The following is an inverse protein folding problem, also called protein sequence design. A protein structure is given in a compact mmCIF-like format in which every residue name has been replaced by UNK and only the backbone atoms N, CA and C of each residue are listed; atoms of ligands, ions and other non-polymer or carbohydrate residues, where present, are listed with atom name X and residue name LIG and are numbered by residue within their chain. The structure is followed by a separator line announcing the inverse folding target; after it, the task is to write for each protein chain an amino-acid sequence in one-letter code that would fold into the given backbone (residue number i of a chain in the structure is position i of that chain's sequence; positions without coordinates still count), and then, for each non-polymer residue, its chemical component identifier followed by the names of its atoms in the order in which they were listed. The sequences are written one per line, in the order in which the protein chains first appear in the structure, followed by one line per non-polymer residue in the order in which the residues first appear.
data_IF_565891320608
#
_entry.id   IF_565891320608
#
_cell.length_a   1.000
_cell.length_b   1.000
_cell.length_c   1.000
_cell.angle_alpha   90.00
_cell.angle_beta   90.00
_cell.angle_gamma   90.00
#
_symmetry.space_group_name_H-M   'P 1'
#
loop_
_entity.id
_entity.type
_entity.pdbx_description
1 polymer ?
#
# COMPACT_ATOMS: atom_id res chain seq x y z
N UNK A 1 31.80 -28.77 -14.49
CA UNK A 1 30.48 -28.99 -15.05
C UNK A 1 29.46 -27.75 -14.15
N UNK A 2 29.02 -28.37 -13.15
CA UNK A 2 27.77 -28.08 -12.80
C UNK A 2 28.43 -26.37 -11.80
N UNK A 3 29.49 -26.06 -11.70
CA UNK A 3 29.88 -24.70 -11.73
C UNK A 3 29.89 -23.49 -12.98
N UNK A 4 30.45 -24.25 -14.26
CA UNK A 4 30.10 -23.33 -15.44
C UNK A 4 28.49 -23.44 -15.70
N UNK A 5 27.80 -24.14 -15.24
CA UNK A 5 25.96 -24.53 -15.33
C UNK A 5 25.52 -22.95 -14.57
N UNK A 6 26.11 -23.33 -13.34
CA UNK A 6 25.42 -22.27 -12.73
C UNK A 6 25.79 -20.75 -12.70
N UNK A 7 26.99 -20.69 -13.15
CA UNK A 7 27.70 -19.44 -13.51
C UNK A 7 27.06 -18.81 -14.93
N UNK A 8 26.29 -19.80 -16.04
CA UNK A 8 25.15 -19.47 -16.84
C UNK A 8 24.10 -18.99 -16.69
N UNK A 9 23.73 -19.89 -15.71
CA UNK A 9 22.23 -19.84 -14.77
C UNK A 9 22.24 -18.60 -14.28
N UNK A 10 23.48 -17.77 -13.58
CA UNK A 10 23.28 -16.01 -13.25
C UNK A 10 23.30 -15.00 -13.50
N UNK A 11 23.42 -15.41 -15.50
CA UNK A 11 23.36 -14.41 -16.76
C UNK A 11 22.03 -14.57 -17.05
N UNK A 12 21.22 -14.78 -16.35
CA UNK A 12 19.50 -14.84 -16.69
C UNK A 12 19.01 -14.58 -15.43
N UNK A 13 18.60 -13.15 -16.05
CA UNK A 13 17.84 -12.38 -14.38
C UNK A 13 16.33 -12.30 -14.54
N UNK A 14 15.56 -13.07 -13.57
CA UNK A 14 13.96 -13.34 -13.51
C UNK A 14 13.66 -12.76 -12.99
N UNK A 15 12.35 -12.03 -13.21
CA UNK A 15 11.17 -11.52 -12.44
C UNK A 15 11.19 -12.56 -11.30
N UNK A 16 10.62 -12.57 -10.02
CA UNK A 16 10.96 -13.23 -8.83
C UNK A 16 8.89 -13.18 -8.86
N UNK A 17 8.25 -12.17 -9.43
CA UNK A 17 6.77 -11.70 -9.33
C UNK A 17 6.33 -11.43 -10.58
N UNK A 18 5.29 -11.26 -10.94
CA UNK A 18 4.41 -11.04 -11.58
C UNK A 18 3.73 -9.14 -11.49
N UNK A 19 4.42 -8.24 -12.64
CA UNK A 19 4.39 -7.09 -12.11
C UNK A 19 4.92 -6.32 -12.98
N UNK A 20 4.69 -4.90 -13.12
CA UNK A 20 5.31 -3.48 -14.34
C UNK A 20 6.45 -3.63 -13.91
N UNK A 21 7.44 -3.29 -14.76
CA UNK A 21 8.78 -2.87 -14.62
C UNK A 21 8.70 -1.35 -14.39
N UNK A 22 9.40 -0.83 -13.22
CA UNK A 22 9.62 0.18 -13.24
C UNK A 22 10.93 0.64 -12.60
N UNK A 23 11.44 2.24 -13.12
CA UNK A 23 12.73 2.92 -12.81
C UNK A 23 14.51 1.92 -12.85
N UNK A 24 13.50 1.25 -14.62
CA UNK A 24 14.79 0.69 -14.99
C UNK A 24 16.43 1.19 -15.18
N UNK A 25 17.39 0.90 -14.61
CA UNK A 25 18.58 2.00 -14.55
C UNK A 25 19.54 1.58 -15.22
N UNK A 26 19.12 -0.15 -15.99
CA UNK A 26 20.22 -0.58 -16.97
C UNK A 26 19.90 -0.56 -18.08
N UNK A 27 21.27 -0.23 -18.97
CA UNK A 27 21.03 -0.25 -20.59
C UNK A 27 22.30 -1.05 -20.87
N UNK A 28 22.16 -1.55 -22.72
CA UNK A 28 23.06 -2.36 -23.06
C UNK A 28 24.49 -1.87 -22.68
N UNK A 29 25.51 -2.75 -22.54
CA UNK A 29 26.63 -2.10 -22.51
C UNK A 29 27.07 -1.69 -21.13
N UNK A 30 26.32 -1.26 -20.02
CA UNK A 30 26.35 -0.86 -18.84
C UNK A 30 27.31 -1.84 -18.36
N UNK A 31 27.99 -1.45 -17.37
CA UNK A 31 28.92 -2.19 -16.32
C UNK A 31 28.00 -2.48 -14.97
N UNK A 32 27.76 -3.56 -14.50
CA UNK A 32 27.15 -3.88 -13.85
C UNK A 32 27.71 -4.32 -12.42
N UNK A 33 27.56 -4.30 -11.14
CA UNK A 33 28.72 -4.84 -10.14
C UNK A 33 26.77 -5.28 -9.27
N UNK A 34 27.72 -6.31 -8.89
CA UNK A 34 27.02 -7.21 -7.52
C UNK A 34 26.26 -6.05 -6.36
N UNK A 35 24.93 -6.22 -6.36
CA UNK A 35 24.18 -4.97 -5.18
C UNK A 35 23.51 -3.72 -6.37
N UNK A 36 24.22 -3.67 -7.36
CA UNK A 36 23.69 -3.05 -8.10
C UNK A 36 22.25 -3.15 -8.39
N UNK A 37 21.65 -2.09 -7.95
CA UNK A 37 19.82 -2.10 -8.57
C UNK A 37 19.55 -1.83 -10.04
N UNK A 38 18.90 -2.96 -10.57
CA UNK A 38 18.56 -2.82 -11.82
C UNK A 38 17.49 -2.33 -12.45
N UNK A 39 16.76 -2.69 -12.10
CA UNK A 39 15.08 -2.09 -11.73
C UNK A 39 14.12 -2.67 -10.93
N UNK A 40 12.94 -1.95 -11.00
CA UNK A 40 12.34 -2.66 -9.76
C UNK A 40 10.74 -3.05 -10.57
N UNK A 41 10.24 -4.14 -9.67
CA UNK A 41 9.28 -5.04 -10.34
C UNK A 41 8.06 -4.69 -9.35
N UNK A 42 7.17 -3.71 -9.58
CA UNK A 42 6.02 -3.39 -9.01
C UNK A 42 4.92 -4.54 -9.66
N UNK A 43 4.28 -5.13 -8.34
CA UNK A 43 3.11 -5.84 -8.44
C UNK A 43 2.15 -5.47 -8.58
N UNK A 44 1.02 -6.06 -9.46
CA UNK A 44 -0.42 -5.37 -10.04
C UNK A 44 -0.68 -5.59 -8.52
N UNK A 45 -0.88 -6.21 -7.47
CA UNK A 45 -1.69 -6.59 -6.50
C UNK A 45 -1.37 -4.87 -5.30
N UNK A 46 -2.49 -4.45 -5.23
CA UNK A 46 -2.68 -3.45 -4.86
C UNK A 46 -3.48 -2.93 -3.73
N UNK A 47 -3.11 -2.09 -2.82
CA UNK A 47 -4.13 -1.53 -1.59
C UNK A 47 -4.02 -0.33 -1.58
N UNK A 48 -5.30 -0.01 -0.59
CA UNK A 48 -5.03 1.59 -0.29
C UNK A 48 -4.63 1.52 1.32
N UNK A 49 -3.95 2.30 2.09
CA UNK A 49 -3.85 2.55 3.42
C UNK A 49 -4.53 3.88 3.44
N UNK A 50 -5.64 3.99 4.33
CA UNK A 50 -5.81 5.31 4.68
C UNK A 50 -6.69 5.41 6.17
N UNK A 51 -6.08 6.94 6.32
CA UNK A 51 -5.65 7.53 7.46
C UNK A 51 -6.92 7.88 7.97
N UNK A 52 -7.62 7.31 9.01
CA UNK A 52 -8.71 7.72 10.19
C UNK A 52 -8.47 8.60 10.91
N UNK A 53 -9.47 9.50 11.51
CA UNK A 53 -9.39 9.69 12.90
C UNK A 53 -9.93 8.66 13.89
N UNK A 54 -9.27 8.46 15.57
CA UNK A 54 -9.41 7.69 16.04
C UNK A 54 -10.97 7.85 16.02
N UNK A 55 -11.66 8.77 16.38
CA UNK A 55 -13.21 9.06 17.03
C UNK A 55 -13.97 8.17 15.28
N UNK A 56 -12.81 7.87 14.66
CA UNK A 56 -14.05 7.21 13.24
C UNK A 56 -14.29 6.23 13.05
N UNK A 57 -13.26 5.35 13.73
CA UNK A 57 -12.72 3.73 13.96
C UNK A 57 -13.86 3.18 14.91
N UNK A 58 -14.74 3.44 15.85
CA UNK A 58 -15.27 3.72 16.54
C UNK A 58 -16.78 2.51 16.16
N UNK A 59 -16.67 2.40 14.74
CA UNK A 59 -17.89 1.86 13.92
C UNK A 59 -17.35 1.23 12.51
N UNK A 60 -16.09 1.10 12.36
CA UNK A 60 -15.46 0.56 11.43
C UNK A 60 -14.64 -0.85 12.46
N UNK A 61 -14.78 -2.33 11.70
CA UNK A 61 -14.62 -3.67 11.17
C UNK A 61 -14.05 -3.68 10.68
N UNK A 62 -13.04 -4.53 10.55
CA UNK A 62 -12.79 -5.89 9.38
C UNK A 62 -13.84 -6.35 8.89
N UNK A 63 -13.81 -6.49 7.00
CA UNK A 63 -14.66 -7.01 6.24
C UNK A 63 -15.99 -5.48 6.07
N UNK A 64 -15.87 -4.44 6.50
CA UNK A 64 -17.14 -3.99 6.18
C UNK A 64 -16.44 -3.36 4.27
N UNK A 65 -17.22 -2.85 3.86
CA UNK A 65 -17.71 -2.41 2.49
C UNK A 65 -17.23 -1.19 2.27
N UNK A 66 -16.18 -0.91 1.44
CA UNK A 66 -15.62 0.23 1.04
C UNK A 66 -15.64 0.54 -0.42
N UNK A 67 -16.69 1.90 -0.34
CA UNK A 67 -16.33 2.62 -2.17
C UNK A 67 -15.31 3.24 -2.05
N UNK A 68 -14.16 2.80 -2.96
CA UNK A 68 -12.94 3.51 -3.12
C UNK A 68 -13.07 4.56 -4.52
N UNK A 69 -13.08 5.76 -4.86
CA UNK A 69 -12.17 6.39 -5.51
C UNK A 69 -11.38 7.09 -5.95
N UNK A 70 -10.53 6.97 -6.88
CA UNK A 70 -9.51 7.17 -7.41
C UNK A 70 -9.21 8.61 -8.19
N UNK A 71 -8.75 9.56 -7.93
CA UNK A 71 -8.78 11.08 -8.38
C UNK A 71 -7.99 10.62 -9.97
N UNK A 72 -7.96 10.16 -10.32
CA UNK A 72 -7.34 9.51 -12.30
C UNK A 72 -8.27 8.86 -12.90
N UNK A 73 -9.37 8.57 -11.86
CA UNK A 73 -10.48 7.88 -12.46
C UNK A 73 -11.94 8.11 -11.86
N UNK A 74 -12.20 9.72 -12.23
CA UNK A 74 -13.83 10.39 -11.64
C UNK A 74 -14.72 9.61 -11.63
N UNK A 75 -14.97 9.06 -12.62
CA UNK A 75 -16.19 8.58 -12.71
C UNK A 75 -16.62 6.61 -12.48
N UNK A 76 -15.33 6.14 -12.47
CA UNK A 76 -15.55 4.71 -11.54
C UNK A 76 -15.33 4.73 -10.08
N UNK A 77 -16.12 4.29 -9.54
CA UNK A 77 -16.33 3.67 -7.81
C UNK A 77 -15.76 2.65 -7.93
N UNK A 78 -14.60 2.16 -6.82
CA UNK A 78 -14.14 0.35 -6.66
C UNK A 78 -14.67 0.18 -5.55
N UNK A 79 -14.92 -1.19 -5.36
CA UNK A 79 -15.40 -1.94 -4.62
C UNK A 79 -13.89 -2.37 -3.54
N UNK A 80 -14.03 -2.29 -2.58
CA UNK A 80 -13.20 -2.73 -1.59
C UNK A 80 -13.42 -3.29 0.17
N UNK A 81 -12.94 -3.84 0.58
CA UNK A 81 -12.91 -4.10 1.99
C UNK A 81 -12.37 -4.21 2.88
N UNK A 82 -12.37 -3.09 4.14
CA UNK A 82 -10.91 -3.00 5.22
C UNK A 82 -10.78 -4.67 5.86
N UNK A 83 -9.52 -4.82 5.17
CA UNK A 83 -8.74 -5.69 5.69
C UNK A 83 -8.01 -5.75 7.29
N UNK A 84 -7.77 -4.64 7.85
CA UNK A 84 -7.31 -4.67 8.48
C UNK A 84 -6.82 -3.52 8.70
N UNK A 85 -7.21 -2.73 10.73
CA UNK A 85 -7.28 -1.68 11.20
C UNK A 85 -5.60 -2.03 12.01
N UNK A 86 -4.54 -0.95 11.95
CA UNK A 86 -4.00 -1.07 12.37
C UNK A 86 -3.95 -0.36 14.02
N UNK A 87 -3.62 -1.23 14.87
CA UNK A 87 -3.64 -1.08 16.79
C UNK A 87 -2.85 -0.11 17.03
N UNK A 88 -1.79 0.31 16.64
CA UNK A 88 -0.90 1.49 17.18
C UNK A 88 -1.04 2.35 16.50
N UNK A 89 -0.90 3.91 16.67
CA UNK A 89 -0.76 5.01 16.18
C UNK A 89 1.05 4.86 16.21
N UNK A 90 1.13 5.29 14.43
CA UNK A 90 2.95 5.66 14.32
C UNK A 90 3.34 6.39 15.41
N UNK A 91 3.10 6.84 15.86
CA UNK A 91 3.29 7.60 17.27
C UNK A 91 3.99 6.63 18.72
N UNK A 92 3.23 5.82 18.78
CA UNK A 92 3.42 4.91 20.27
C UNK A 92 4.52 3.66 19.26
N UNK A 93 4.41 3.66 18.03
CA UNK A 93 5.48 2.54 17.57
C UNK A 93 6.76 3.24 17.32
N UNK A 94 7.44 4.86 17.80
CA UNK A 94 8.63 5.15 16.71
C UNK A 94 8.98 4.59 18.99
N UNK A 95 10.42 4.46 18.35
CA UNK A 95 11.44 4.36 19.63
C UNK A 95 11.72 5.84 20.55
N UNK A 96 11.31 6.76 19.12
CA UNK A 96 11.59 7.91 20.14
C UNK A 96 10.34 8.97 19.58
N UNK A 97 9.58 9.35 21.07
CA UNK A 97 8.09 9.54 20.69
C UNK A 97 8.81 11.04 20.87
N UNK A 98 7.78 12.00 20.43
CA UNK A 98 8.44 13.45 20.13
C UNK A 98 8.19 14.18 21.25
N UNK A 99 9.71 14.35 22.37
CA UNK A 99 9.24 15.15 23.47
C UNK A 99 8.53 16.39 23.34
N UNK A 100 7.40 17.10 23.88
CA UNK A 100 7.03 17.93 23.67
C UNK A 100 6.81 18.83 25.28
N UNK A 101 9.05 19.51 24.96
CA UNK A 101 9.16 20.30 25.96
C UNK A 101 8.93 21.37 26.78
N UNK A 102 7.51 21.42 26.76
CA UNK A 102 6.81 22.59 27.10
C UNK A 102 5.53 21.53 28.04
N UNK A 103 5.04 21.29 29.24
CA UNK A 103 5.01 20.47 30.34
C UNK A 103 2.98 21.05 29.74
N UNK A 104 2.51 21.00 28.54
CA UNK A 104 1.12 21.03 28.57
C UNK A 104 0.89 19.93 27.21
N UNK A 105 -0.03 18.74 28.08
CA UNK A 105 -0.77 17.83 27.73
C UNK A 105 -1.92 18.42 26.50
N UNK A 106 -1.80 18.53 25.30
CA UNK A 106 -2.64 18.98 24.40
C UNK A 106 -3.02 17.12 23.71
N UNK A 107 -4.40 16.95 24.19
CA UNK A 107 -4.63 16.19 23.37
C UNK A 107 -5.54 15.97 22.07
N UNK A 108 -4.06 15.37 21.06
CA UNK A 108 -4.03 15.04 19.61
C UNK A 108 -4.81 14.11 19.28
N UNK A 109 -5.97 14.18 18.51
CA UNK A 109 -6.45 13.33 17.80
C UNK A 109 -5.83 12.80 16.75
N UNK A 110 -5.15 11.06 16.98
CA UNK A 110 -4.42 10.61 16.29
C UNK A 110 -5.00 9.94 15.38
N UNK A 111 -4.14 10.03 14.08
CA UNK A 111 -4.75 9.54 13.10
C UNK A 111 -4.17 7.84 12.86
N UNK A 112 -4.89 6.83 12.60
CA UNK A 112 -4.86 5.53 12.39
C UNK A 112 -4.65 5.07 10.96
N UNK A 113 -3.93 4.21 10.55
CA UNK A 113 -4.06 4.27 8.81
C UNK A 113 -4.99 2.34 9.30
N UNK A 114 -5.94 2.27 7.77
CA UNK A 114 -6.61 1.36 8.07
C UNK A 114 -6.18 0.62 6.52
N UNK A 115 -5.82 -0.59 6.76
CA UNK A 115 -6.02 -1.21 4.98
C UNK A 115 -6.88 -1.65 4.89
N UNK A 116 -7.02 -1.30 3.48
CA UNK A 116 -7.83 -1.80 2.38
C UNK A 116 -7.95 -2.13 1.28
N UNK A 117 -8.33 -3.37 0.92
CA UNK A 117 -8.00 -4.67 -0.38
C UNK A 117 -9.17 -4.33 -1.21
N UNK A 118 -9.02 -4.34 -2.26
CA UNK A 118 -10.06 -3.79 -4.01
C UNK A 118 -10.85 -5.63 -3.50
N UNK A 119 -11.81 -5.86 -3.84
CA UNK A 119 -12.99 -6.85 -4.08
C UNK A 119 -13.47 -7.52 -5.54
N UNK A 120 -12.86 -6.67 -6.28
CA UNK A 120 -13.37 -6.77 -7.86
C UNK A 120 -11.78 -6.92 -8.36
N UNK A 121 -11.80 -7.69 -9.39
CA UNK A 121 -10.31 -7.61 -10.28
C UNK A 121 -10.04 -6.36 -11.07
N UNK A 122 -9.15 -5.97 -10.39
CA UNK A 122 -8.94 -4.71 -11.50
C UNK A 122 -8.08 -5.07 -12.43
N UNK A 123 -8.41 -4.72 -14.18
CA UNK A 123 -7.47 -5.21 -15.36
C UNK A 123 -7.05 -4.08 -15.15
N UNK A 124 -5.53 -4.45 -15.13
CA UNK A 124 -4.06 -3.36 -15.31
C UNK A 124 -4.39 -2.79 -16.65
N UNK A 125 -5.07 -3.13 -18.54
CA UNK A 125 -4.83 -2.99 -18.53
C UNK A 125 -5.53 -1.53 -19.42
N UNK A 126 -6.79 -1.66 -18.79
CA UNK A 126 -8.05 -1.02 -18.18
C UNK A 126 -7.81 0.28 -17.42
N UNK A 127 -7.47 -0.46 -16.22
CA UNK A 127 -7.03 0.85 -15.10
C UNK A 127 -5.94 0.65 -14.46
N UNK A 128 -4.88 1.40 -14.63
CA UNK A 128 -3.21 1.46 -14.23
C UNK A 128 -3.25 2.05 -13.08
N UNK A 129 -3.69 1.38 -11.89
CA UNK A 129 -3.57 2.00 -10.68
C UNK A 129 -1.90 1.16 -9.72
N UNK A 130 -1.04 2.57 -10.01
CA UNK A 130 0.23 2.28 -9.17
C UNK A 130 0.24 2.76 -8.00
N UNK A 131 1.08 2.60 -7.15
CA UNK A 131 1.28 3.14 -5.94
C UNK A 131 1.77 4.55 -6.13
N UNK A 132 1.02 5.35 -5.02
CA UNK A 132 1.18 6.81 -4.94
C UNK A 132 0.70 7.55 -5.30
N UNK A 133 -0.74 7.09 -6.14
CA UNK A 133 -2.08 7.59 -6.48
C UNK A 133 -2.80 7.75 -5.60
N UNK A 134 -3.59 9.01 -5.73
CA UNK A 134 -4.51 9.42 -4.37
C UNK A 134 -6.03 9.22 -4.62
N UNK A 135 -6.77 8.84 -3.76
CA UNK A 135 -7.84 8.27 -3.00
C UNK A 135 -8.54 8.40 -1.78
N UNK A 136 -9.99 8.28 -2.18
CA UNK A 136 -11.04 9.15 -1.14
C UNK A 136 -11.37 7.60 -1.20
N UNK A 137 -11.20 6.92 0.02
CA UNK A 137 -12.21 5.97 0.45
C UNK A 137 -13.33 6.12 1.31
N UNK A 138 -14.61 5.84 0.80
CA UNK A 138 -15.86 5.71 1.83
C UNK A 138 -16.38 4.42 2.30
N UNK A 139 -16.24 4.45 3.49
CA UNK A 139 -16.56 3.32 4.60
C UNK A 139 -18.24 2.95 4.41
N UNK A 140 -18.70 2.28 4.50
CA UNK A 140 -20.24 2.60 4.48
C UNK A 140 -20.17 1.68 5.91
N UNK A 141 -20.78 2.56 6.86
CA UNK A 141 -21.35 2.42 8.16
C UNK A 141 -22.37 1.69 7.88
N UNK A 142 -23.07 0.58 8.32
CA UNK A 142 -24.87 0.14 8.43
C UNK A 142 -24.55 0.59 9.69
N UNK A 143 -26.04 1.28 9.83
CA UNK A 143 -26.16 1.75 11.23
C UNK A 143 -26.92 0.09 11.57
N UNK A 144 -25.95 0.17 12.60
CA UNK A 144 -26.99 -0.95 13.53
C UNK A 144 -27.87 -0.10 14.55
N UNK A 145 -28.96 -0.44 13.95
CA UNK A 145 -30.32 -0.14 15.40
C UNK A 145 -30.00 -1.17 16.34
N UNK A 146 -29.89 -0.52 17.25
CA UNK A 146 -29.62 -1.38 18.52
C UNK A 146 -31.67 -2.06 18.73
N UNK A 147 -31.54 -3.27 18.40
CA UNK A 147 -32.16 -4.47 19.29
C UNK A 147 -32.26 -4.57 20.50
#
# INVERSE_FOLDING_TARGET
KRAAELALEYTDIKAPIDGTVSNKKVEVGMMVQPGSPLFVVVPHDVWVVANYKETQLTHMKKGMDVDIKIDTYPDKVFKGKIDSIQRSSGAKASLFPPENAVGSFVKIVQRIPVKIVFTEKIDPEEYAIIPGMSVVPKVKIRDFKEQ
#
